data_IF_192358329775
#
_entry.id   IF_192358329775
#
_cell.length_a   1.000
_cell.length_b   1.000
_cell.length_c   1.000
_cell.angle_alpha   90.00
_cell.angle_beta   90.00
_cell.angle_gamma   90.00
#
_symmetry.space_group_name_H-M   'P 1'
#
loop_
_entity.id
_entity.type
_entity.pdbx_description
1 polymer ?
#
# COMPACT_ATOMS: atom_id res chain seq x y z
N UNK A 1 -51.54 55.64 -31.80
CA UNK A 1 -52.74 54.81 -32.20
C UNK A 1 -52.57 54.27 -33.53
N UNK A 2 -52.59 52.50 -33.57
CA UNK A 2 -53.33 51.88 -33.23
C UNK A 2 -52.83 50.31 -32.71
N UNK A 3 -53.13 49.82 -31.80
CA UNK A 3 -53.59 48.78 -31.58
C UNK A 3 -52.66 47.18 -32.01
N UNK A 4 -51.86 46.46 -31.45
CA UNK A 4 -51.83 45.27 -31.46
C UNK A 4 -52.85 44.52 -30.66
N UNK A 5 -53.63 43.17 -29.77
CA UNK A 5 -52.44 42.02 -29.84
C UNK A 5 -53.60 40.52 -30.17
N UNK A 6 -53.04 40.06 -29.24
CA UNK A 6 -53.51 38.13 -29.40
C UNK A 6 -53.30 37.31 -30.31
N UNK A 7 -52.91 35.93 -29.92
CA UNK A 7 -53.34 35.38 -29.17
C UNK A 7 -51.73 34.01 -28.71
N UNK A 8 -51.25 33.79 -27.83
CA UNK A 8 -50.62 33.03 -26.68
C UNK A 8 -50.97 31.66 -27.49
N UNK A 9 -50.19 30.28 -27.66
CA UNK A 9 -50.61 29.41 -26.85
C UNK A 9 -48.94 28.28 -26.25
N UNK A 10 -49.32 28.26 -25.00
CA UNK A 10 -47.68 27.06 -23.94
C UNK A 10 -48.69 26.12 -24.56
N UNK A 11 -48.20 24.56 -24.53
CA UNK A 11 -48.33 23.30 -24.40
C UNK A 11 -47.08 22.80 -23.75
N UNK A 12 -46.49 22.39 -22.27
CA UNK A 12 -46.25 21.61 -21.84
C UNK A 12 -46.67 20.41 -22.19
N UNK A 13 -46.22 19.29 -21.71
CA UNK A 13 -46.39 18.13 -21.31
C UNK A 13 -46.41 16.93 -23.09
N UNK A 14 -44.93 15.81 -22.71
CA UNK A 14 -45.32 14.62 -22.75
C UNK A 14 -43.60 14.06 -22.35
N UNK A 15 -43.74 14.06 -20.89
CA UNK A 15 -42.27 13.61 -20.41
C UNK A 15 -42.50 11.49 -20.84
N UNK A 16 -42.15 10.73 -21.81
CA UNK A 16 -42.62 9.11 -21.61
C UNK A 16 -41.54 8.77 -20.83
N UNK A 17 -42.42 7.60 -20.03
CA UNK A 17 -41.28 7.17 -18.45
C UNK A 17 -40.77 6.22 -18.80
N UNK A 18 -39.09 6.01 -17.95
CA UNK A 18 -38.45 5.23 -18.47
C UNK A 18 -39.09 3.92 -17.87
N UNK A 19 -39.05 3.25 -18.74
CA UNK A 19 -39.44 1.84 -19.04
C UNK A 19 -38.50 0.87 -18.71
N UNK A 20 -37.61 0.82 -17.44
CA UNK A 20 -37.06 -0.78 -16.71
C UNK A 20 -37.51 -2.04 -17.67
N UNK A 21 -37.26 -2.33 -18.26
CA UNK A 21 -37.11 -3.61 -18.29
C UNK A 21 -35.92 -3.98 -19.91
N UNK A 22 -34.95 -4.13 -19.82
CA UNK A 22 -34.09 -5.02 -20.57
C UNK A 22 -32.88 -4.91 -19.70
N UNK A 23 -32.28 -6.07 -19.48
CA UNK A 23 -30.56 -6.27 -19.14
C UNK A 23 -30.35 -6.63 -20.31
N UNK A 24 -29.73 -5.61 -20.93
CA UNK A 24 -28.62 -5.20 -22.14
C UNK A 24 -27.25 -6.36 -21.64
N UNK A 25 -27.05 -6.98 -21.90
CA UNK A 25 -25.81 -7.81 -21.89
C UNK A 25 -24.45 -7.02 -22.66
N UNK A 26 -23.57 -6.63 -22.82
CA UNK A 26 -22.63 -5.88 -22.76
C UNK A 26 -22.18 -5.99 -24.37
N UNK A 27 -22.87 -6.47 -25.36
CA UNK A 27 -22.57 -6.86 -26.36
C UNK A 27 -22.21 -5.83 -27.56
N UNK A 28 -20.76 -5.05 -27.86
CA UNK A 28 -20.31 -4.07 -28.49
C UNK A 28 -21.10 -3.10 -28.89
N UNK A 29 -21.69 -1.87 -28.32
CA UNK A 29 -22.22 -0.98 -29.16
C UNK A 29 -20.99 -0.61 -29.53
N UNK A 30 -21.25 -0.04 -31.46
CA UNK A 30 -20.49 -0.07 -32.18
C UNK A 30 -19.97 1.06 -31.93
N UNK A 31 -18.55 1.79 -31.45
CA UNK A 31 -18.38 2.80 -31.14
C UNK A 31 -18.52 4.20 -31.59
N UNK A 32 -19.59 4.33 -31.26
CA UNK A 32 -20.23 5.93 -32.26
C UNK A 32 -18.98 6.55 -31.69
N UNK A 33 -18.71 7.54 -33.24
CA UNK A 33 -17.56 8.45 -32.71
C UNK A 33 -18.51 9.41 -31.99
N UNK A 34 -17.81 9.73 -30.43
CA UNK A 34 -18.41 11.00 -29.67
C UNK A 34 -17.76 12.06 -30.39
N UNK A 35 -18.26 12.85 -30.62
CA UNK A 35 -17.99 14.30 -31.19
C UNK A 35 -17.93 15.03 -29.39
N UNK A 36 -16.58 15.14 -28.82
CA UNK A 36 -16.52 15.99 -27.61
C UNK A 36 -16.42 17.66 -28.16
N UNK A 37 -17.08 18.69 -27.99
CA UNK A 37 -17.07 19.85 -27.62
C UNK A 37 -16.46 20.57 -26.68
N UNK A 38 -15.11 21.15 -26.98
CA UNK A 38 -14.29 21.42 -25.39
C UNK A 38 -14.29 23.12 -25.47
N UNK A 39 -13.67 23.94 -24.51
CA UNK A 39 -13.44 25.35 -24.98
C UNK A 39 -11.99 25.83 -25.04
N UNK A 40 -11.42 26.25 -26.23
CA UNK A 40 -10.15 25.99 -26.48
C UNK A 40 -9.56 27.68 -26.80
N UNK A 41 -8.51 28.08 -26.09
CA UNK A 41 -8.50 29.59 -25.94
C UNK A 41 -7.99 30.01 -27.31
N UNK A 42 -8.54 31.16 -27.85
CA UNK A 42 -8.65 31.62 -29.21
C UNK A 42 -6.77 31.46 -29.72
N UNK A 43 -5.81 31.78 -28.77
CA UNK A 43 -4.69 31.91 -29.53
C UNK A 43 -4.02 30.27 -29.33
N UNK A 44 -4.81 29.34 -28.89
CA UNK A 44 -4.65 28.16 -28.96
C UNK A 44 -5.19 27.64 -30.23
N UNK A 45 -6.54 27.80 -30.73
CA UNK A 45 -7.26 27.13 -31.65
C UNK A 45 -6.56 27.78 -33.14
N UNK A 46 -5.79 29.26 -32.91
CA UNK A 46 -5.25 29.51 -34.17
C UNK A 46 -3.96 28.81 -34.20
N UNK A 47 -2.92 28.05 -33.35
CA UNK A 47 -1.76 27.75 -33.59
C UNK A 47 -2.16 26.38 -34.13
N UNK A 48 -2.93 25.87 -33.73
CA UNK A 48 -3.82 24.73 -34.06
C UNK A 48 -3.88 24.51 -36.03
N UNK A 49 -4.43 25.25 -35.77
CA UNK A 49 -4.86 25.56 -37.35
C UNK A 49 -3.69 25.82 -38.14
N UNK A 50 -2.88 26.79 -37.71
CA UNK A 50 -1.38 26.93 -38.59
C UNK A 50 -0.83 25.25 -38.27
N UNK A 51 -0.47 24.68 -37.56
CA UNK A 51 0.05 23.32 -37.44
C UNK A 51 -0.33 22.47 -38.18
N UNK A 52 -1.65 22.44 -38.56
CA UNK A 52 -2.51 21.49 -39.31
C UNK A 52 -2.53 21.31 -40.69
N UNK A 53 -2.47 22.88 -40.89
CA UNK A 53 -2.36 23.58 -42.34
C UNK A 53 -0.89 22.96 -43.21
N UNK A 54 -0.02 23.17 -42.24
CA UNK A 54 1.37 22.92 -42.41
C UNK A 54 1.59 21.58 -42.67
N UNK A 55 1.16 20.62 -41.99
CA UNK A 55 0.72 19.50 -42.03
C UNK A 55 -0.24 18.74 -43.30
N UNK A 56 -0.40 19.68 -43.94
CA UNK A 56 -1.61 19.29 -44.83
C UNK A 56 -2.74 17.96 -44.14
N UNK A 57 -3.36 18.16 -43.12
CA UNK A 57 -4.25 17.46 -42.42
C UNK A 57 -5.75 18.35 -41.69
N UNK A 58 -6.41 17.79 -41.59
CA UNK A 58 -7.68 18.06 -40.81
C UNK A 58 -7.50 18.61 -38.95
N UNK A 59 -7.85 19.59 -38.88
CA UNK A 59 -7.29 19.91 -37.26
C UNK A 59 -7.79 18.32 -36.31
N UNK A 60 -9.10 18.22 -36.68
CA UNK A 60 -9.43 17.01 -35.77
C UNK A 60 -8.74 15.46 -35.67
N UNK A 61 -7.67 15.53 -37.23
CA UNK A 61 -7.38 14.32 -37.21
C UNK A 61 -6.09 14.68 -36.28
N UNK A 62 -5.27 16.01 -36.98
CA UNK A 62 -4.75 16.48 -35.75
C UNK A 62 -4.19 16.51 -34.20
N UNK A 63 -5.49 16.90 -33.53
CA UNK A 63 -5.63 16.32 -32.01
C UNK A 63 -5.84 15.22 -31.70
N UNK A 64 -6.64 14.08 -32.76
CA UNK A 64 -7.19 12.52 -32.28
C UNK A 64 -5.54 12.58 -32.26
N UNK A 65 -4.84 12.33 -33.12
CA UNK A 65 -3.34 11.60 -33.24
C UNK A 65 -2.41 12.57 -32.24
N UNK A 66 -2.53 13.64 -31.58
CA UNK A 66 -1.93 14.14 -30.38
C UNK A 66 -2.01 13.85 -28.75
N UNK A 67 -3.33 13.68 -28.99
CA UNK A 67 -4.02 12.97 -28.14
C UNK A 67 -3.57 11.11 -27.74
N UNK A 68 -3.69 10.66 -28.72
CA UNK A 68 -3.39 8.96 -29.40
C UNK A 68 -2.07 9.12 -28.42
N UNK A 69 -0.77 9.56 -29.01
CA UNK A 69 0.40 9.73 -29.22
C UNK A 69 0.81 10.05 -27.24
N UNK A 70 -0.29 11.21 -27.03
CA UNK A 70 0.08 11.85 -25.61
C UNK A 70 -0.03 10.60 -24.59
N UNK A 71 -1.11 9.50 -24.96
CA UNK A 71 -1.61 8.76 -24.36
C UNK A 71 -0.70 7.83 -23.63
N UNK A 72 -0.48 7.11 -24.98
CA UNK A 72 0.83 6.09 -25.42
C UNK A 72 1.84 6.33 -24.49
N UNK A 73 2.69 7.32 -24.72
CA UNK A 73 3.36 8.05 -24.03
C UNK A 73 3.77 7.96 -22.48
N UNK A 74 2.26 8.49 -21.60
CA UNK A 74 1.96 7.89 -20.44
C UNK A 74 1.90 6.67 -20.21
N UNK A 75 1.30 5.82 -20.53
CA UNK A 75 1.21 4.75 -20.67
C UNK A 75 2.49 4.02 -21.07
N UNK A 76 2.72 4.37 -21.53
CA UNK A 76 4.62 3.51 -21.55
C UNK A 76 5.47 3.91 -20.58
N UNK A 77 5.28 5.03 -19.93
CA UNK A 77 5.94 5.72 -18.48
C UNK A 77 5.67 4.70 -17.64
N UNK A 78 4.12 4.61 -17.56
CA UNK A 78 3.84 4.18 -16.38
C UNK A 78 4.17 2.55 -16.06
N UNK A 79 4.10 1.87 -17.15
CA UNK A 79 5.01 0.61 -17.47
C UNK A 79 6.21 0.54 -16.72
N UNK A 80 6.76 1.32 -17.60
CA UNK A 80 8.20 1.08 -16.94
C UNK A 80 8.63 1.55 -15.46
N UNK A 81 8.02 2.34 -14.75
CA UNK A 81 7.91 2.62 -13.24
C UNK A 81 7.29 1.40 -12.60
N UNK A 82 6.49 0.80 -12.94
CA UNK A 82 5.72 -0.03 -12.25
C UNK A 82 6.76 -1.63 -12.92
N UNK A 83 6.97 -1.47 -13.71
CA UNK A 83 7.97 -2.71 -14.00
C UNK A 83 9.73 -3.03 -12.76
N UNK A 84 9.46 -1.42 -13.09
CA UNK A 84 11.04 -0.76 -11.75
C UNK A 84 10.45 -1.33 -10.54
N UNK A 85 9.26 -0.67 -10.14
CA UNK A 85 8.86 -0.82 -8.89
C UNK A 85 8.11 -2.27 -8.49
N UNK A 86 7.69 -3.24 -9.20
CA UNK A 86 7.65 -4.57 -9.42
C UNK A 86 9.06 -5.06 -9.09
N UNK A 87 10.15 -5.02 -9.76
CA UNK A 87 11.30 -5.33 -9.28
C UNK A 87 11.98 -5.54 -8.43
N UNK A 88 11.64 -4.07 -7.80
CA UNK A 88 12.72 -3.93 -6.63
C UNK A 88 11.73 -4.79 -5.37
N UNK A 89 9.87 -4.58 -5.14
CA UNK A 89 9.33 -5.90 -4.88
C UNK A 89 9.71 -7.07 -4.78
N UNK A 90 9.83 -7.48 -5.70
CA UNK A 90 10.47 -8.79 -6.12
C UNK A 90 11.75 -9.11 -5.24
N UNK A 91 12.55 -8.56 -5.56
CA UNK A 91 14.36 -8.48 -4.94
C UNK A 91 14.18 -8.07 -3.39
N UNK A 92 13.31 -7.30 -3.27
CA UNK A 92 13.04 -6.92 -1.08
C UNK A 92 12.30 -8.61 -0.81
N UNK A 93 11.40 -9.34 -1.28
CA UNK A 93 10.71 -10.43 -1.59
C UNK A 93 11.71 -11.55 -1.10
N UNK A 94 12.71 -11.56 -2.25
CA UNK A 94 13.68 -12.72 -2.34
C UNK A 94 14.92 -12.88 -1.05
N UNK A 95 15.18 -11.09 -0.59
CA UNK A 95 16.04 -11.18 0.50
C UNK A 95 15.10 -11.45 1.49
N UNK A 96 14.35 -11.25 1.96
CA UNK A 96 13.51 -11.18 3.11
C UNK A 96 12.81 -12.86 3.31
N UNK A 97 12.98 -13.58 2.34
CA UNK A 97 12.57 -14.86 2.26
C UNK A 97 13.89 -15.70 2.91
N UNK A 98 15.20 -15.08 1.85
CA UNK A 98 16.32 -15.68 2.70
C UNK A 98 16.57 -15.46 4.24
N UNK A 99 16.35 -14.09 4.59
CA UNK A 99 16.34 -13.70 5.79
C UNK A 99 14.89 -14.59 6.67
N UNK A 100 14.28 -14.70 6.42
CA UNK A 100 13.59 -15.53 6.90
C UNK A 100 14.08 -16.92 7.17
N UNK A 101 14.10 -17.37 5.61
CA UNK A 101 14.96 -18.69 5.98
C UNK A 101 15.86 -18.96 6.70
N UNK A 102 16.34 -18.30 7.02
CA UNK A 102 17.95 -18.36 7.64
C UNK A 102 17.51 -18.19 9.67
N UNK A 103 16.38 -17.58 9.62
CA UNK A 103 15.59 -17.10 11.36
C UNK A 103 15.13 -18.76 11.24
N UNK A 104 14.44 -18.88 10.39
CA UNK A 104 13.29 -20.44 10.85
C UNK A 104 14.51 -21.42 10.85
N UNK A 105 15.51 -21.51 10.14
CA UNK A 105 17.17 -22.41 10.37
C UNK A 105 17.41 -22.37 11.50
N UNK A 106 17.24 -21.62 12.25
CA UNK A 106 17.52 -21.46 13.50
C UNK A 106 17.00 -22.31 14.65
N UNK A 107 17.50 -23.52 14.79
CA UNK A 107 16.92 -24.88 15.38
C UNK A 107 15.89 -24.27 16.42
N UNK A 108 14.34 -24.52 16.04
CA UNK A 108 13.59 -25.06 17.65
C UNK A 108 14.29 -25.80 18.43
N UNK A 109 15.14 -25.35 19.63
CA UNK A 109 15.60 -26.02 20.60
C UNK A 109 14.20 -26.64 21.05
N UNK A 110 14.42 -27.99 20.94
CA UNK A 110 13.40 -29.33 21.77
C UNK A 110 13.16 -28.64 23.21
N UNK A 111 12.20 -29.07 23.73
CA UNK A 111 11.36 -28.21 24.84
C UNK A 111 12.28 -28.60 26.37
N UNK A 112 13.10 -28.05 26.51
CA UNK A 112 13.56 -28.59 28.07
C UNK A 112 12.15 -29.03 28.66
N UNK A 113 12.68 -30.19 29.56
CA UNK A 113 11.99 -30.86 30.44
C UNK A 113 11.72 -29.91 32.09
N UNK A 114 10.58 -29.67 32.00
CA UNK A 114 9.72 -28.24 33.21
C UNK A 114 10.36 -28.98 34.62
N UNK A 115 11.62 -29.96 34.78
CA UNK A 115 12.13 -30.24 36.40
C UNK A 115 13.51 -29.58 36.90
N UNK A 116 13.72 -28.35 37.00
CA UNK A 116 14.16 -27.17 37.87
C UNK A 116 15.76 -27.03 38.02
N UNK A 117 16.18 -26.35 38.77
CA UNK A 117 15.99 -24.82 38.58
C UNK A 117 17.22 -23.79 38.18
N UNK A 118 17.24 -22.70 38.82
CA UNK A 118 18.00 -21.62 39.02
C UNK A 118 19.01 -21.41 37.61
N UNK A 119 18.86 -19.43 37.26
CA UNK A 119 19.53 -19.38 36.15
C UNK A 119 20.76 -19.40 36.54
N UNK A 120 22.13 -19.87 35.90
CA UNK A 120 23.11 -19.45 35.71
C UNK A 120 22.88 -18.67 34.44
N UNK A 121 23.76 -17.74 35.30
CA UNK A 121 24.08 -16.24 33.77
C UNK A 121 25.28 -17.04 32.75
N UNK A 122 24.67 -17.64 31.94
CA UNK A 122 25.53 -18.60 31.45
C UNK A 122 25.88 -17.65 29.93
N UNK A 123 26.59 -16.98 29.82
CA UNK A 123 27.26 -15.96 29.07
C UNK A 123 26.43 -15.47 27.74
N UNK A 124 26.00 -14.60 28.03
CA UNK A 124 25.10 -13.74 26.97
C UNK A 124 25.56 -12.30 27.05
N UNK A 125 26.25 -12.21 25.64
CA UNK A 125 26.94 -10.88 25.08
C UNK A 125 25.55 -9.94 24.92
N UNK A 126 25.33 -9.15 26.14
CA UNK A 126 24.92 -8.06 26.46
C UNK A 126 25.06 -6.93 25.82
N UNK A 127 26.30 -6.60 25.09
CA UNK A 127 27.46 -5.95 24.95
C UNK A 127 26.55 -4.91 23.76
N UNK A 128 25.87 -3.48 24.02
CA UNK A 128 25.29 -2.96 22.90
C UNK A 128 24.08 -2.94 23.21
N UNK A 129 22.90 -3.44 24.78
CA UNK A 129 22.40 -2.88 25.13
C UNK A 129 21.94 -1.63 25.78
N UNK A 130 21.30 -0.86 25.57
CA UNK A 130 21.24 0.36 25.45
C UNK A 130 20.02 0.76 26.98
N UNK A 131 19.24 -0.46 26.45
CA UNK A 131 17.55 -0.99 27.73
C UNK A 131 16.72 -1.52 27.12
N UNK A 132 15.57 -1.64 28.41
CA UNK A 132 14.85 -2.98 27.92
C UNK A 132 13.47 -2.33 27.76
N UNK A 133 12.50 -2.80 26.84
CA UNK A 133 11.07 -2.57 26.69
C UNK A 133 10.32 -3.98 27.25
N UNK A 134 9.56 -3.83 28.04
CA UNK A 134 8.62 -4.57 28.55
C UNK A 134 7.33 -4.86 27.33
N UNK A 135 7.21 -6.17 27.03
CA UNK A 135 5.97 -6.33 25.87
C UNK A 135 5.27 -7.82 26.72
N UNK A 136 4.33 -7.85 25.52
CA UNK A 136 3.29 -8.86 26.22
C UNK A 136 3.73 -10.32 24.86
N UNK A 137 4.06 -11.50 24.66
CA UNK A 137 4.40 -12.32 23.59
C UNK A 137 3.16 -12.76 22.96
N UNK A 138 3.68 -12.45 21.75
CA UNK A 138 1.83 -12.92 20.99
C UNK A 138 2.61 -14.64 20.05
N UNK A 139 3.57 -14.98 20.16
CA UNK A 139 4.12 -16.14 20.23
C UNK A 139 4.84 -16.67 21.21
N UNK A 140 5.24 -18.17 21.39
CA UNK A 140 6.33 -19.00 22.00
C UNK A 140 7.73 -18.21 21.11
N UNK A 141 8.74 -17.97 22.34
CA UNK A 141 9.87 -17.26 22.34
C UNK A 141 10.83 -17.72 23.43
N UNK A 142 12.32 -17.73 22.56
CA UNK A 142 13.11 -18.03 23.96
C UNK A 142 13.75 -17.01 24.84
N UNK A 143 13.78 -16.99 25.83
CA UNK A 143 14.81 -16.35 26.46
C UNK A 143 16.29 -16.51 25.95
N UNK A 144 16.93 -15.39 25.86
CA UNK A 144 18.24 -15.22 25.62
C UNK A 144 19.53 -15.59 26.51
N UNK A 145 19.12 -15.06 27.58
CA UNK A 145 19.40 -15.54 29.19
C UNK A 145 19.67 -17.05 29.41
N UNK A 146 18.65 -17.61 29.60
CA UNK A 146 18.64 -18.83 30.18
C UNK A 146 17.92 -19.80 29.25
N UNK A 147 17.52 -19.75 27.89
CA UNK A 147 17.13 -20.78 26.78
C UNK A 147 15.22 -20.79 27.04
N UNK A 148 15.39 -20.74 28.37
CA UNK A 148 13.93 -20.98 28.33
C UNK A 148 12.97 -20.49 27.34
N UNK A 149 11.37 -21.54 27.04
CA UNK A 149 10.55 -21.29 26.26
C UNK A 149 9.54 -20.77 27.24
N UNK A 150 9.72 -19.10 26.83
CA UNK A 150 8.67 -18.10 27.33
C UNK A 150 7.29 -18.30 26.31
N UNK A 151 6.33 -18.77 26.65
CA UNK A 151 5.06 -19.07 26.16
C UNK A 151 4.35 -17.70 25.70
N UNK A 152 3.47 -17.77 24.48
CA UNK A 152 2.39 -16.68 24.15
C UNK A 152 1.62 -16.19 25.51
N UNK A 153 1.32 -14.86 25.69
CA UNK A 153 1.05 -14.39 26.93
C UNK A 153 1.57 -13.71 27.59
N UNK A 154 3.21 -14.34 27.58
CA UNK A 154 3.89 -14.03 29.18
C UNK A 154 4.60 -12.57 28.61
N UNK A 155 4.55 -11.86 30.00
CA UNK A 155 5.32 -10.61 29.62
C UNK A 155 6.74 -11.25 29.55
N UNK A 156 7.72 -10.07 28.58
CA UNK A 156 9.21 -10.35 28.38
C UNK A 156 9.17 -8.95 28.52
N UNK A 157 10.64 -8.99 28.58
CA UNK A 157 11.35 -7.58 28.05
C UNK A 157 12.13 -7.80 27.01
N UNK A 158 12.46 -6.76 25.93
CA UNK A 158 12.90 -7.11 24.76
C UNK A 158 14.46 -5.89 25.18
N UNK A 159 15.48 -6.64 24.94
CA UNK A 159 16.54 -5.63 24.42
C UNK A 159 16.77 -4.48 23.50
N UNK A 160 16.89 -3.16 23.92
CA UNK A 160 16.84 -2.00 23.19
C UNK A 160 18.43 -1.81 22.49
N UNK A 161 18.46 -1.71 21.12
CA UNK A 161 19.88 -1.53 21.19
C UNK A 161 20.07 -0.54 19.86
N UNK A 162 21.13 0.48 19.72
CA UNK A 162 21.06 1.75 19.20
C UNK A 162 22.32 1.04 17.67
N UNK A 163 22.72 -0.37 17.94
CA UNK A 163 23.41 -0.52 16.31
C UNK A 163 22.23 -1.92 16.18
N UNK A 164 22.26 -2.34 14.86
CA UNK A 164 21.25 -3.55 14.39
C UNK A 164 21.98 -4.80 14.84
N UNK A 165 21.57 -5.50 15.95
CA UNK A 165 22.35 -6.35 16.31
C UNK A 165 21.26 -7.77 16.63
N UNK A 166 22.05 -8.85 17.22
CA UNK A 166 20.84 -9.98 17.66
C UNK A 166 19.69 -9.83 18.41
N UNK A 167 18.80 -10.18 18.74
CA UNK A 167 17.66 -9.87 19.08
C UNK A 167 17.80 -10.14 20.88
N UNK A 168 17.73 -9.48 21.79
CA UNK A 168 17.65 -10.36 23.05
C UNK A 168 16.45 -10.46 23.67
N UNK A 169 16.09 -11.11 23.86
CA UNK A 169 14.49 -11.15 24.57
C UNK A 169 15.19 -11.80 26.22
N UNK A 170 14.62 -10.96 27.16
CA UNK A 170 14.65 -11.71 28.41
C UNK A 170 13.27 -12.25 29.25
N UNK A 171 12.94 -13.35 30.03
CA UNK A 171 12.06 -13.57 30.56
C UNK A 171 11.72 -12.61 32.20
N UNK A 172 10.55 -13.04 32.37
CA UNK A 172 10.00 -12.09 33.62
C UNK A 172 10.89 -12.34 34.96
N UNK A 173 11.37 -14.22 35.16
CA UNK A 173 12.04 -14.68 35.68
C UNK A 173 13.59 -14.43 35.68
N UNK A 174 14.05 -13.53 34.31
CA UNK A 174 15.36 -13.55 34.38
C UNK A 174 16.27 -12.54 35.40
N UNK A 175 17.41 -13.36 35.97
CA UNK A 175 18.29 -12.13 37.01
C UNK A 175 18.87 -10.98 36.22
N UNK A 176 18.75 -11.16 34.71
CA UNK A 176 19.58 -10.17 33.90
C UNK A 176 18.26 -8.98 33.66
N UNK A 177 17.27 -8.91 34.88
CA UNK A 177 16.53 -7.98 34.48
C UNK A 177 16.65 -7.17 35.27
N UNK A 178 17.01 -5.92 34.94
CA UNK A 178 17.32 -4.65 35.94
C UNK A 178 15.66 -4.41 37.03
N UNK A 179 15.18 -5.07 38.22
CA UNK A 179 14.62 -4.99 39.25
C UNK A 179 13.60 -4.24 39.09
N UNK A 180 13.39 -2.93 38.41
CA UNK A 180 12.56 -2.01 38.25
C UNK A 180 11.54 -2.09 37.77
N UNK A 181 10.83 -3.00 37.00
CA UNK A 181 10.07 -3.59 36.33
C UNK A 181 8.88 -4.64 36.53
N UNK A 182 9.03 -4.81 38.06
CA UNK A 182 8.36 -5.92 38.88
C UNK A 182 7.11 -5.38 39.67
N UNK A 183 7.23 -4.37 39.71
CA UNK A 183 6.61 -3.54 40.76
C UNK A 183 4.90 -2.67 39.70
N UNK A 184 4.17 -3.66 39.06
CA UNK A 184 3.24 -2.74 38.72
C UNK A 184 1.83 -3.46 38.78
N UNK A 185 1.83 -4.11 39.52
CA UNK A 185 0.20 -5.03 39.76
C UNK A 185 -0.01 -4.22 41.07
N UNK A 186 -0.80 -3.23 40.54
CA UNK A 186 -2.20 -2.45 42.07
C UNK A 186 -3.04 -1.95 41.64
N UNK A 187 -3.99 -2.78 41.75
CA UNK A 187 -5.59 -2.94 41.97
C UNK A 187 -6.40 -3.00 40.87
#
# INVERSE_FOLDING_TARGET
MTQNPLVTAERDDETPPPSADAADEPAERAKKERVLHTRVPAVLEQELKRLATNLKMPVSNLVRAILEDALDAVDAVGQRAEGELHGIAERLRVQRDALRSTAVARPARTPADPSQPACPSASVSLEGVIGFQSLVLVADATCTACGRTLRKGTKACRGVREEPGPRVLLGPECELLPSGLAEEDGT
#
